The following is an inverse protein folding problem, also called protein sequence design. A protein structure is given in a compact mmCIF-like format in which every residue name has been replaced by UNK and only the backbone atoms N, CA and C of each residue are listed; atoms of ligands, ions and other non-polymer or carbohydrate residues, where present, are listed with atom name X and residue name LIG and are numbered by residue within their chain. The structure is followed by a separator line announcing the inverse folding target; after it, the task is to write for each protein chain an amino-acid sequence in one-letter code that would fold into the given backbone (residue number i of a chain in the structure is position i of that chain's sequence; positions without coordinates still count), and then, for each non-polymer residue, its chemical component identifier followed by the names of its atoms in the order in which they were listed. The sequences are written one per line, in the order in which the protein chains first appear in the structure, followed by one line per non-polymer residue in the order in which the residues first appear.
data_IF_635527724498
#
_entry.id   IF_635527724498
#
_cell.length_a   1.000
_cell.length_b   1.000
_cell.length_c   1.000
_cell.angle_alpha   90.00
_cell.angle_beta   90.00
_cell.angle_gamma   90.00
#
_symmetry.space_group_name_H-M   'P 1'
#
loop_
_entity.id
_entity.type
_entity.pdbx_description
1 polymer ?
#
# COMPACT_ATOMS: atom_id res chain seq x y z
N UNK A 1 3.78 -7.74 11.12
CA UNK A 1 2.83 -8.16 11.46
C UNK A 1 3.13 -9.34 12.12
N UNK A 2 3.84 -10.42 12.03
CA UNK A 2 4.23 -11.67 12.28
C UNK A 2 5.03 -11.49 13.64
N UNK A 3 5.89 -10.74 13.58
CA UNK A 3 6.96 -10.85 14.70
C UNK A 3 6.66 -9.34 15.40
N UNK A 4 5.63 -8.48 14.72
CA UNK A 4 5.24 -7.79 15.98
C UNK A 4 3.86 -7.98 16.61
N UNK A 5 3.44 -9.20 16.26
CA UNK A 5 2.37 -10.28 17.17
C UNK A 5 3.12 -10.41 18.32
N UNK A 6 4.09 -11.26 18.17
CA UNK A 6 4.76 -11.85 18.87
C UNK A 6 5.44 -10.37 19.90
N UNK A 7 5.97 -9.88 19.53
CA UNK A 7 6.15 -8.64 20.39
C UNK A 7 5.42 -8.01 21.58
N UNK A 8 4.00 -8.01 21.06
CA UNK A 8 3.25 -7.77 21.76
C UNK A 8 2.39 -8.66 22.27
N UNK A 9 3.00 -9.35 22.82
CA UNK A 9 2.78 -11.08 23.65
C UNK A 9 1.58 -11.64 23.09
N UNK A 10 1.39 -11.86 21.90
CA UNK A 10 0.76 -12.27 21.33
C UNK A 10 1.72 -13.65 20.43
N UNK A 11 0.87 -15.20 20.53
CA UNK A 11 0.95 -16.20 19.71
C UNK A 11 1.25 -15.66 18.47
N UNK A 12 2.56 -16.60 17.92
CA UNK A 12 2.67 -17.13 16.57
C UNK A 12 1.73 -17.16 15.47
N UNK A 13 0.57 -18.24 16.08
CA UNK A 13 -0.71 -18.44 15.75
C UNK A 13 -1.56 -17.39 15.56
N UNK A 14 -1.92 -16.70 16.41
CA UNK A 14 -2.71 -15.46 16.24
C UNK A 14 -1.89 -14.34 15.06
N UNK A 15 -0.88 -14.40 14.81
CA UNK A 15 -0.36 -13.62 13.97
C UNK A 15 -0.34 -14.12 12.22
N UNK A 16 -0.24 -15.46 12.62
CA UNK A 16 -0.42 -16.09 11.28
C UNK A 16 -1.88 -16.04 10.94
N UNK A 17 -2.95 -16.12 11.84
CA UNK A 17 -4.32 -16.00 11.52
C UNK A 17 -4.85 -14.68 10.80
N UNK A 18 -3.70 -13.30 11.81
CA UNK A 18 -4.24 -11.97 11.07
C UNK A 18 -3.61 -11.76 9.75
N UNK A 19 -2.52 -12.41 9.23
CA UNK A 19 -2.28 -12.73 7.80
C UNK A 19 -3.29 -13.67 6.79
N UNK A 20 -3.93 -14.56 7.43
CA UNK A 20 -4.24 -15.18 6.51
C UNK A 20 -5.67 -14.33 6.30
N UNK A 21 -6.26 -13.52 7.00
CA UNK A 21 -7.30 -12.57 7.48
C UNK A 21 -7.19 -11.91 6.10
N UNK A 22 -5.88 -10.86 6.07
CA UNK A 22 -4.98 -10.05 5.48
C UNK A 22 -5.30 -9.85 4.22
N UNK A 23 -4.93 -11.50 3.65
CA UNK A 23 -4.41 -11.89 2.14
C UNK A 23 -6.44 -12.16 1.95
N UNK A 24 -7.55 -12.74 2.40
CA UNK A 24 -8.84 -12.74 2.47
C UNK A 24 -9.33 -11.39 2.00
N UNK A 25 -8.92 -10.63 2.87
CA UNK A 25 -9.47 -8.75 2.84
C UNK A 25 -8.77 -8.37 1.68
N UNK A 26 -7.33 -8.58 0.98
CA UNK A 26 -7.27 -8.24 -0.45
C UNK A 26 -7.83 -8.67 -1.64
N UNK A 27 -7.99 -9.93 -1.67
CA UNK A 27 -9.24 -10.26 -2.65
C UNK A 27 -10.66 -9.45 -2.48
N UNK A 28 -10.88 -9.67 -1.49
CA UNK A 28 -12.14 -8.54 -1.58
C UNK A 28 -11.57 -7.47 -2.03
N UNK A 29 -11.13 -6.87 -1.66
CA UNK A 29 -10.67 -5.87 -1.84
C UNK A 29 -10.32 -5.87 -3.24
N UNK A 30 -9.52 -6.13 -4.01
CA UNK A 30 -9.32 -6.26 -5.27
C UNK A 30 -10.92 -6.01 -6.06
N UNK A 31 -11.75 -7.41 -6.04
CA UNK A 31 -12.59 -7.10 -6.59
C UNK A 31 -13.80 -6.31 -6.12
N UNK A 32 -13.73 -5.95 -4.84
CA UNK A 32 -14.79 -4.66 -5.05
C UNK A 32 -14.71 -3.60 -5.01
N UNK A 33 -13.21 -2.85 -5.08
CA UNK A 33 -12.34 -1.65 -5.55
C UNK A 33 -12.20 -1.57 -7.20
N UNK A 34 -12.16 -2.54 -7.56
CA UNK A 34 -12.21 -3.35 -8.97
C UNK A 34 -13.81 -2.58 -9.24
N UNK A 35 -14.30 -3.30 -9.56
CA UNK A 35 -15.96 -2.93 -9.67
C UNK A 35 -16.17 -1.58 -9.14
N UNK A 36 -15.87 -0.89 -8.17
CA UNK A 36 -15.96 0.47 -7.75
C UNK A 36 -15.51 1.52 -8.97
N UNK A 37 -14.03 0.86 -9.50
CA UNK A 37 -13.45 2.07 -10.73
C UNK A 37 -13.88 1.76 -11.93
N UNK A 38 -14.90 0.78 -12.20
CA UNK A 38 -15.89 0.86 -13.81
C UNK A 38 -16.75 1.45 -13.57
N UNK A 39 -17.32 1.85 -12.65
CA UNK A 39 -18.35 2.80 -12.08
C UNK A 39 -17.47 4.63 -11.93
N UNK A 40 -16.43 4.49 -10.75
CA UNK A 40 -15.92 5.71 -10.41
C UNK A 40 -14.68 5.67 -11.42
N UNK A 41 -14.47 7.10 -11.36
CA UNK A 41 -13.10 7.14 -12.23
C UNK A 41 -11.64 6.25 -11.34
N UNK A 42 -10.95 5.57 -12.20
CA UNK A 42 -10.03 4.90 -11.65
C UNK A 42 -8.74 5.68 -10.79
N UNK A 43 -8.04 6.58 -11.44
CA UNK A 43 -7.65 7.64 -10.38
C UNK A 43 -7.91 8.22 -9.04
N UNK A 44 -9.09 8.35 -9.24
CA UNK A 44 -9.52 8.79 -7.87
C UNK A 44 -9.85 7.73 -6.67
N UNK A 45 -10.22 6.10 -7.36
CA UNK A 45 -10.13 5.19 -6.59
C UNK A 45 -8.77 4.52 -6.25
N UNK A 46 -7.91 5.05 -7.46
CA UNK A 46 -6.30 4.43 -6.78
C UNK A 46 -6.07 5.31 -5.38
N UNK A 47 -5.75 6.82 -5.66
CA UNK A 47 -5.81 7.62 -4.70
C UNK A 47 -6.41 7.08 -3.35
N UNK A 48 -7.64 7.22 -3.39
CA UNK A 48 -8.56 6.74 -1.79
C UNK A 48 -7.54 5.20 -1.37
N UNK A 49 -7.02 3.99 -2.31
CA UNK A 49 -6.60 3.10 -1.85
C UNK A 49 -5.36 3.63 -1.42
N UNK A 50 -4.75 4.49 -2.51
CA UNK A 50 -2.96 4.88 -1.47
C UNK A 50 -3.39 5.68 0.04
N UNK A 51 -3.99 6.71 -0.20
CA UNK A 51 -4.13 7.05 1.29
C UNK A 51 -4.62 6.33 2.41
N UNK A 52 -5.57 5.41 2.14
CA UNK A 52 -6.45 4.71 3.37
C UNK A 52 -5.38 3.96 3.80
N UNK A 53 -4.13 3.14 2.96
CA UNK A 53 -3.22 2.14 3.43
C UNK A 53 -2.26 2.87 3.95
N UNK A 54 -1.73 4.38 3.46
CA UNK A 54 -0.84 4.42 4.35
C UNK A 54 -1.30 5.21 5.80
N UNK A 55 -2.98 5.98 6.27
CA UNK A 55 -3.35 5.84 7.20
C UNK A 55 -3.46 4.63 7.55
N UNK A 56 -3.59 3.50 7.32
CA UNK A 56 -3.82 2.07 8.13
C UNK A 56 -2.47 1.74 9.04
N UNK A 57 -1.57 2.18 8.15
CA UNK A 57 0.12 1.85 8.27
C UNK A 57 0.52 2.57 9.65
N UNK A 58 0.49 4.11 9.18
CA UNK A 58 0.82 5.14 10.28
C UNK A 58 -0.06 5.03 11.08
N UNK A 59 -1.52 5.13 11.52
CA UNK A 59 -2.69 5.32 12.76
C UNK A 59 -2.35 3.98 13.32
N UNK A 60 -3.24 2.82 12.53
CA UNK A 60 -3.55 1.80 13.04
C UNK A 60 -2.57 1.29 13.82
N UNK A 61 -1.31 1.18 13.01
CA UNK A 61 -0.03 0.31 13.47
C UNK A 61 0.35 1.04 14.97
N UNK A 62 0.54 2.39 14.84
CA UNK A 62 0.95 3.00 15.74
C UNK A 62 0.13 2.51 17.22
N UNK A 63 -1.41 2.33 16.78
CA UNK A 63 -1.98 1.83 18.14
C UNK A 63 -2.45 0.47 18.17
N UNK A 64 -2.55 -0.48 17.98
CA UNK A 64 -1.86 -1.37 17.70
C UNK A 64 -1.76 -2.15 19.08
N UNK A 65 -2.01 -2.27 20.36
CA UNK A 65 -1.25 -3.01 21.56
C UNK A 65 -2.59 -4.10 21.57
N UNK A 66 -3.10 -4.41 21.02
CA UNK A 66 -4.40 -5.15 21.54
C UNK A 66 -4.81 -6.37 19.82
N UNK A 67 -4.97 -7.47 19.67
CA UNK A 67 -4.92 -8.64 19.02
C UNK A 67 -6.22 -7.94 17.50
N UNK A 68 -7.41 -7.06 18.86
CA UNK A 68 -8.16 -6.71 17.89
C UNK A 68 -7.99 -5.62 16.67
N UNK A 69 -6.93 -4.45 17.65
CA UNK A 69 -6.51 -3.40 16.51
C UNK A 69 -5.73 -4.04 15.64
N UNK A 70 -4.52 -4.57 15.87
CA UNK A 70 -4.05 -5.68 14.91
C UNK A 70 -4.55 -5.99 13.27
N UNK A 71 -5.72 -7.31 14.50
CA UNK A 71 -6.85 -7.69 12.76
C UNK A 71 -7.51 -6.40 11.92
N UNK A 72 -7.48 -5.23 12.70
CA UNK A 72 -8.51 -4.38 12.57
C UNK A 72 -7.30 -3.54 10.74
N UNK A 73 -6.47 -3.38 11.79
CA UNK A 73 -5.24 -2.77 10.96
C UNK A 73 -4.62 -3.44 9.49
N UNK A 74 -4.77 -5.21 9.72
CA UNK A 74 -4.51 -6.11 8.86
C UNK A 74 -5.49 -6.13 7.88
N UNK A 75 -7.11 -6.31 8.16
CA UNK A 75 -8.06 -6.25 7.39
C UNK A 75 -7.66 -5.07 6.35
N UNK A 76 -8.00 -3.53 6.91
CA UNK A 76 -7.95 -2.52 6.22
C UNK A 76 -6.95 -2.60 5.09
N UNK A 77 -5.68 -3.05 5.97
CA UNK A 77 -4.22 -2.72 5.05
C UNK A 77 -4.40 -3.87 3.96
N UNK A 78 -4.67 -5.16 4.33
CA UNK A 78 -5.07 -5.94 3.13
C UNK A 78 -6.42 -5.70 1.98
N UNK A 79 -6.97 -5.15 2.33
CA UNK A 79 -8.63 -4.28 1.20
C UNK A 79 -8.45 -3.32 0.43
N UNK A 80 -7.13 -2.20 1.10
CA UNK A 80 -7.02 -0.79 0.28
C UNK A 80 -5.36 -1.76 -0.65
N UNK A 81 -3.99 -2.17 -0.13
CA UNK A 81 -3.46 -2.71 -0.67
C UNK A 81 -3.57 -3.45 -2.06
N UNK A 82 -4.69 -5.00 -1.45
CA UNK A 82 -5.73 -5.53 -2.90
C UNK A 82 -6.29 -4.89 -3.93
N UNK A 83 -7.02 -3.98 -3.71
CA UNK A 83 -7.31 -2.89 -4.70
C UNK A 83 -6.26 -1.92 -5.62
N UNK A 84 -5.56 -1.49 -4.73
CA UNK A 84 -4.71 -0.76 -5.28
C UNK A 84 -3.80 -1.50 -6.41
N UNK A 85 -3.13 -2.76 -6.03
CA UNK A 85 -2.52 -3.55 -6.89
C UNK A 85 -3.36 -4.41 -8.25
N UNK A 86 -4.48 -4.70 -7.87
CA UNK A 86 -5.13 -4.57 -9.33
C UNK A 86 -6.00 -3.11 -10.12
N UNK A 87 -5.51 -1.92 -9.30
CA UNK A 87 -6.34 -0.74 -10.40
C UNK A 87 -4.76 -0.27 -11.18
N UNK A 88 -3.58 -0.45 -10.35
CA UNK A 88 -2.42 0.30 -11.22
C UNK A 88 -2.20 -0.44 -12.61
N UNK A 89 -2.53 -1.45 -13.42
CA UNK A 89 -2.48 -2.13 -14.76
C UNK A 89 -3.38 -1.07 -14.85
N UNK A 90 -4.95 -0.68 -14.58
CA UNK A 90 -5.33 -0.15 -15.27
C UNK A 90 -5.07 1.62 -15.42
N UNK A 91 -4.69 1.81 -14.82
CA UNK A 91 -4.30 3.29 -14.48
C UNK A 91 -3.12 3.74 -14.99
N UNK A 92 -1.90 2.71 -15.84
CA UNK A 92 -0.93 2.32 -16.40
C UNK A 92 -1.04 2.47 -18.22
N UNK A 93 -2.49 1.54 -18.45
CA UNK A 93 -3.24 1.24 -19.69
C UNK A 93 -3.36 2.50 -19.98
N UNK A 94 -4.26 2.97 -19.60
CA UNK A 94 -4.80 4.91 -19.29
C UNK A 94 -3.72 5.99 -19.77
N UNK A 95 -2.86 5.76 -19.10
CA UNK A 95 -1.77 7.01 -19.34
C UNK A 95 -0.81 6.66 -20.37
N UNK A 96 -0.21 5.46 -20.45
CA UNK A 96 0.70 5.18 -22.03
C UNK A 96 0.00 4.12 -23.09
N UNK A 97 -0.78 3.77 -23.14
CA UNK A 97 -1.24 2.98 -23.66
C UNK A 97 -1.22 1.59 -23.71
N UNK A 98 -1.61 0.62 -24.03
CA UNK A 98 -1.61 -1.10 -24.05
C UNK A 98 0.06 -1.58 -24.44
N UNK A 99 0.38 -0.64 -25.47
CA UNK A 99 1.71 -1.13 -26.33
C UNK A 99 2.63 -0.99 -25.35
N UNK A 100 2.90 -0.02 -24.21
CA UNK A 100 3.93 0.01 -23.66
C UNK A 100 3.85 -0.31 -22.13
N UNK A 101 2.70 -0.90 -21.69
CA UNK A 101 1.91 -0.90 -20.62
C UNK A 101 2.84 -2.19 -19.80
N UNK A 102 3.45 -3.11 -20.54
CA UNK A 102 4.59 -4.18 -19.97
C UNK A 102 5.75 -3.36 -20.05
N UNK A 103 6.20 -2.88 -20.51
CA UNK A 103 7.59 -2.23 -19.99
C UNK A 103 7.05 -1.56 -19.16
N UNK A 104 6.28 -0.43 -18.70
CA UNK A 104 6.09 0.55 -17.48
C UNK A 104 6.27 -0.25 -16.14
N UNK A 105 5.20 -1.50 -16.59
CA UNK A 105 4.92 -2.56 -15.54
C UNK A 105 6.35 -3.19 -14.45
N UNK A 106 6.87 -3.90 -16.02
CA UNK A 106 8.20 -4.39 -15.60
C UNK A 106 8.96 -3.47 -14.67
N UNK A 107 9.18 -2.43 -14.91
CA UNK A 107 10.20 -1.02 -14.65
C UNK A 107 9.57 -0.64 -13.20
N UNK A 108 8.31 -0.83 -12.80
CA UNK A 108 7.46 -0.78 -11.52
C UNK A 108 8.00 -1.99 -10.86
N UNK A 109 7.54 -2.65 -11.10
CA UNK A 109 8.21 -3.84 -10.83
C UNK A 109 9.55 -4.19 -9.90
N UNK A 110 10.45 -4.26 -11.19
CA UNK A 110 11.92 -4.04 -10.77
C UNK A 110 12.19 -3.01 -9.47
N UNK A 111 11.70 -1.79 -9.74
CA UNK A 111 12.05 -0.89 -8.43
C UNK A 111 11.23 -1.24 -7.42
N UNK A 112 10.37 -2.37 -7.37
CA UNK A 112 9.51 -2.33 -6.11
C UNK A 112 10.72 -3.56 -5.64
N UNK A 113 11.24 -4.73 -6.50
CA UNK A 113 11.81 -5.51 -6.06
C UNK A 113 13.32 -4.86 -5.16
N UNK A 114 13.53 -3.67 -5.67
CA UNK A 114 15.10 -3.22 -5.20
C UNK A 114 14.50 -2.49 -3.47
N UNK A 115 13.57 -1.72 -3.48
CA UNK A 115 12.65 -1.87 -2.84
C UNK A 115 12.71 -2.48 -1.10
N UNK A 116 11.87 -3.84 -1.64
CA UNK A 116 11.52 -4.76 -1.49
C UNK A 116 13.78 -5.45 -0.54
N UNK A 117 14.61 -5.83 -1.43
CA UNK A 117 15.71 -5.98 -0.62
C UNK A 117 16.37 -5.04 -0.28
N UNK A 118 16.08 -3.82 -0.16
CA UNK A 118 16.83 -2.39 0.74
C UNK A 118 16.14 -2.77 2.07
N UNK A 119 14.49 -2.21 1.62
CA UNK A 119 13.33 -2.65 2.96
C UNK A 119 13.77 -3.63 4.56
N UNK A 120 14.26 -4.93 3.71
CA UNK A 120 14.06 -5.95 5.12
C UNK A 120 15.18 -6.19 5.71
N UNK A 121 16.26 -5.87 5.19
CA UNK A 121 17.64 -5.54 6.23
C UNK A 121 17.80 -4.09 6.65
N UNK A 122 16.95 -2.78 5.96
CA UNK A 122 16.77 -1.87 6.59
C UNK A 122 15.88 -1.76 8.16
N UNK A 123 14.80 -2.56 7.83
CA UNK A 123 13.79 -2.96 8.97
C UNK A 123 14.65 -3.49 10.21
N UNK A 124 15.20 -4.78 10.04
CA UNK A 124 16.36 -5.53 10.88
C UNK A 124 17.38 -4.63 11.43
N UNK A 125 17.76 -3.66 10.98
CA UNK A 125 18.88 -2.37 11.46
C UNK A 125 18.14 -2.10 12.18
N UNK A 126 17.10 -1.23 12.04
CA UNK A 126 16.30 -0.42 13.17
C UNK A 126 15.62 -1.03 14.10
N UNK A 127 15.44 -2.32 13.85
CA UNK A 127 15.19 -3.23 15.44
C UNK A 127 16.26 -3.61 16.00
N UNK A 128 17.63 -3.76 15.21
CA UNK A 128 19.07 -4.00 16.45
C UNK A 128 19.36 -2.71 17.11
N UNK A 129 19.29 -1.34 16.41
CA UNK A 129 19.48 -0.53 16.96
C UNK A 129 19.02 0.17 18.53
N UNK A 130 17.55 -0.34 18.40
CA UNK A 130 16.67 -0.16 19.74
C UNK A 130 16.73 -1.07 20.68
N UNK A 131 18.68 -1.91 20.45
CA UNK A 131 18.39 -3.32 21.68
C UNK A 131 19.11 -2.48 23.19
N UNK A 132 18.68 -2.70 24.25
CA UNK A 132 17.98 -3.54 24.40
C UNK A 132 16.28 -3.15 24.49
N UNK A 133 15.92 -2.11 24.51
CA UNK A 133 14.55 -1.64 25.09
C UNK A 133 14.31 -1.95 23.54
N UNK A 134 13.80 -2.81 22.88
CA UNK A 134 13.84 -2.96 21.24
C UNK A 134 12.07 -2.27 21.25
N UNK A 135 12.42 -1.48 20.64
CA UNK A 135 10.82 -0.72 20.13
C UNK A 135 10.64 -0.72 18.59
N UNK A 136 9.54 -1.27 18.29
CA UNK A 136 9.05 -0.94 17.29
C UNK A 136 8.16 -0.21 16.39
N UNK A 137 8.43 1.25 17.65
CA UNK A 137 8.53 2.82 16.51
C UNK A 137 8.77 3.72 15.88
N UNK A 138 10.14 3.62 16.04
CA UNK A 138 10.74 3.63 14.69
C UNK A 138 10.80 2.76 13.23
N UNK A 139 10.44 1.44 13.37
CA UNK A 139 9.91 1.14 12.34
C UNK A 139 8.92 0.92 11.59
N UNK A 140 7.81 1.30 12.56
CA UNK A 140 6.31 1.78 12.14
C UNK A 140 6.55 3.24 11.57
N UNK A 141 6.58 4.19 11.64
CA UNK A 141 7.16 5.70 11.55
C UNK A 141 7.79 5.16 10.18
N UNK A 142 9.09 4.88 10.04
CA UNK A 142 10.00 4.65 8.47
C UNK A 142 8.93 3.30 7.82
N UNK A 143 8.12 2.73 7.92
CA UNK A 143 7.01 2.31 6.73
C UNK A 143 5.79 3.27 6.70
N UNK A 144 5.45 3.96 7.53
CA UNK A 144 4.35 4.35 7.39
C UNK A 144 5.13 5.94 6.49
N UNK A 145 6.58 6.26 6.44
CA UNK A 145 6.66 7.52 6.14
C UNK A 145 7.22 6.79 4.30
N UNK A 146 7.52 5.70 4.18
CA UNK A 146 7.55 4.90 2.88
C UNK A 146 6.22 5.42 2.14
N UNK A 147 5.28 4.57 2.84
CA UNK A 147 4.05 4.50 2.11
C UNK A 147 3.34 5.54 1.86
N UNK A 148 3.50 6.42 2.49
CA UNK A 148 3.51 7.58 2.78
C UNK A 148 3.70 8.69 1.29
N UNK A 149 4.99 8.66 1.25
CA UNK A 149 5.56 8.93 0.20
C UNK A 149 5.05 8.31 -1.32
N UNK A 150 5.00 7.29 -1.14
CA UNK A 150 4.42 6.41 -1.97
C UNK A 150 2.92 6.79 -2.56
N UNK A 151 1.91 7.28 -1.29
CA UNK A 151 0.84 8.13 -1.50
C UNK A 151 0.77 9.48 -2.19
N UNK A 152 1.76 10.16 -2.01
CA UNK A 152 2.59 11.28 -2.67
C UNK A 152 2.48 11.40 -4.00
N UNK A 153 3.35 10.74 -4.51
CA UNK A 153 3.65 10.25 -5.89
C UNK A 153 2.29 9.77 -6.79
N UNK A 154 1.74 8.88 -6.56
CA UNK A 154 0.66 8.81 -7.16
C UNK A 154 -0.67 9.91 -7.02
N UNK A 155 -0.40 10.41 -6.00
CA UNK A 155 -1.04 11.72 -5.96
C UNK A 155 -0.62 12.87 -6.68
N UNK A 156 0.74 13.13 -7.32
CA UNK A 156 1.38 13.81 -8.06
C UNK A 156 1.00 12.94 -9.78
N UNK A 157 1.16 12.14 -9.78
CA UNK A 157 0.93 11.35 -10.83
C UNK A 157 -1.00 12.02 -11.42
N UNK A 158 -1.50 11.38 -10.32
CA UNK A 158 -3.18 12.01 -10.61
C UNK A 158 -3.37 13.03 -11.32
N UNK A 159 -2.65 14.53 -10.26
CA UNK A 159 -2.38 15.83 -11.24
C UNK A 159 -1.94 15.65 -12.40
N UNK A 160 -1.12 15.15 -12.56
CA UNK A 160 -0.34 15.34 -13.95
C UNK A 160 -1.17 14.50 -15.21
N UNK A 161 -1.54 13.58 -14.86
CA UNK A 161 -2.40 12.97 -15.76
C UNK A 161 -3.72 13.41 -16.39
N UNK A 162 -4.92 14.04 -15.00
CA UNK A 162 -6.18 14.95 -14.95
C UNK A 162 -5.56 16.50 -15.77
N UNK A 163 -4.38 17.15 -15.75
CA UNK A 163 -3.66 18.04 -16.13
C UNK A 163 -3.56 18.22 -17.83
N UNK A 164 -2.94 16.68 -17.99
CA UNK A 164 -2.75 16.48 -19.35
C UNK A 164 -4.05 16.00 -20.10
N UNK A 165 -4.92 15.21 -19.81
CA UNK A 165 -6.21 15.63 -20.18
C UNK A 165 -7.10 16.58 -20.35
N UNK A 166 -7.00 17.48 -19.49
CA UNK A 166 -7.86 18.96 -19.45
C UNK A 166 -7.26 19.79 -20.62
N UNK A 167 -5.85 19.69 -20.44
CA UNK A 167 -4.97 20.58 -22.00
C UNK A 167 -5.15 19.98 -23.24
N UNK A 168 -5.79 18.66 -23.36
CA UNK A 168 -5.73 18.45 -24.98
C UNK A 168 -7.59 18.63 -24.78
N UNK A 169 -8.40 18.34 -24.04
CA UNK A 169 -10.01 19.45 -24.05
C UNK A 169 -9.87 20.53 -24.37
N UNK A 170 -9.20 21.48 -23.94
CA UNK A 170 -8.65 22.80 -24.66
C UNK A 170 -8.33 22.98 -25.56
N UNK A 171 -7.69 21.87 -26.43
CA UNK A 171 -7.21 22.58 -27.63
C UNK A 171 -7.86 21.96 -28.80
N UNK A 172 -9.18 20.89 -28.56
CA UNK A 172 -9.75 20.11 -29.13
C UNK A 172 -11.35 21.51 -29.48
N UNK A 173 -10.70 22.49 -28.94
CA UNK A 173 -12.20 23.58 -29.04
C UNK A 173 -11.94 24.47 -30.18
#
# INVERSE_FOLDING_TARGET
MQTYAVFIGLSAERGALILGFSNGASFAGRVILGLISDYFSNAKVLLVCAWFTAFAVLVLWSISHSFGVLLLMGLTYGFFIGGYISLVPVAVAQSFGAKQMASTMGLMFTAAGLAMFGGAPLAGFLLDVTQPNTSYLPVILASGLAVTLGALCVSIWAYLDWKVKRAQLVKDK
#
